data_IF_777057495636
#
_entry.id   IF_777057495636
#
_cell.length_a   1.000
_cell.length_b   1.000
_cell.length_c   1.000
_cell.angle_alpha   90.00
_cell.angle_beta   90.00
_cell.angle_gamma   90.00
#
_symmetry.space_group_name_H-M   'P 1'
#
loop_
_entity.id
_entity.type
_entity.pdbx_description
1 polymer ?
#
# COMPACT_ATOMS: atom_id res chain seq x y z
N UNK A 1 -24.62 5.06 22.04
CA UNK A 1 -23.86 4.92 21.45
C UNK A 1 -23.06 5.57 21.06
N UNK A 2 -21.41 4.90 21.09
CA UNK A 2 -20.43 5.88 21.04
C UNK A 2 -19.71 6.08 19.41
N UNK A 3 -20.17 7.03 18.72
CA UNK A 3 -19.45 7.47 17.38
C UNK A 3 -17.94 7.04 17.58
N UNK A 4 -17.02 5.87 17.08
CA UNK A 4 -16.35 5.97 16.43
C UNK A 4 -15.58 6.61 15.95
N UNK A 5 -14.83 7.31 16.36
CA UNK A 5 -13.79 8.35 15.30
C UNK A 5 -12.86 7.40 15.03
N UNK A 6 -12.86 7.44 13.57
CA UNK A 6 -11.44 7.03 12.53
C UNK A 6 -10.20 7.79 12.76
N UNK A 7 -10.86 8.47 13.13
CA UNK A 7 -9.31 9.75 14.02
C UNK A 7 -8.81 9.54 14.71
N UNK A 8 -9.28 8.94 15.74
CA UNK A 8 -8.81 8.10 16.87
C UNK A 8 -7.93 7.02 16.73
N UNK A 9 -8.42 5.81 16.23
CA UNK A 9 -7.84 4.82 15.41
C UNK A 9 -6.71 5.13 14.77
N UNK A 10 -6.48 5.93 13.93
CA UNK A 10 -5.65 6.02 13.13
C UNK A 10 -4.45 6.51 13.83
N UNK A 11 -4.89 7.70 14.61
CA UNK A 11 -4.03 8.57 15.80
C UNK A 11 -3.68 7.11 16.80
N UNK A 12 -4.20 6.05 17.28
CA UNK A 12 -3.80 5.34 18.36
C UNK A 12 -2.97 4.18 17.80
N UNK A 13 -3.03 4.07 16.26
CA UNK A 13 -2.42 3.19 15.52
C UNK A 13 -1.23 3.85 15.30
N UNK A 14 -0.96 5.41 14.95
CA UNK A 14 -0.05 6.16 14.81
C UNK A 14 0.72 6.34 16.34
N UNK A 15 -0.14 6.29 17.41
CA UNK A 15 0.83 6.85 18.79
C UNK A 15 1.35 5.05 19.12
N UNK A 16 0.51 4.00 19.12
CA UNK A 16 1.11 2.76 19.24
C UNK A 16 2.57 2.47 18.41
N UNK A 17 2.63 3.11 17.64
CA UNK A 17 3.74 2.79 15.80
C UNK A 17 4.66 4.46 16.81
N UNK A 18 4.51 5.12 17.46
CA UNK A 18 5.27 6.45 17.50
C UNK A 18 5.63 5.68 19.29
N UNK A 19 4.92 5.12 20.29
CA UNK A 19 5.61 4.09 21.34
C UNK A 19 6.11 2.99 21.14
N UNK A 20 6.58 2.25 20.28
CA UNK A 20 7.42 1.74 19.77
C UNK A 20 8.32 1.84 18.10
N UNK A 21 8.36 3.17 18.13
CA UNK A 21 9.97 3.99 17.64
C UNK A 21 10.94 4.07 18.68
N UNK A 22 11.87 3.42 18.20
CA UNK A 22 13.53 3.58 18.95
C UNK A 22 13.47 5.13 19.06
N UNK A 23 12.97 5.56 20.36
CA UNK A 23 13.11 6.92 20.38
C UNK A 23 14.08 8.04 20.41
N UNK A 24 15.30 7.59 19.23
CA UNK A 24 16.42 8.18 19.17
C UNK A 24 15.48 9.33 17.95
N UNK A 25 15.60 10.64 17.95
CA UNK A 25 15.21 11.51 17.02
C UNK A 25 15.70 11.11 15.60
N UNK A 26 14.80 10.68 14.87
CA UNK A 26 14.75 10.57 13.64
C UNK A 26 15.81 11.43 12.36
N UNK A 27 16.83 11.14 12.44
CA UNK A 27 17.82 11.94 11.57
C UNK A 27 17.53 11.57 10.18
N UNK A 28 17.90 12.88 9.13
CA UNK A 28 17.90 12.90 7.83
C UNK A 28 19.67 12.12 7.54
N UNK A 29 19.70 11.24 6.88
CA UNK A 29 21.21 10.78 6.69
C UNK A 29 21.34 10.86 4.99
N UNK A 30 22.21 10.58 4.37
CA UNK A 30 22.24 10.29 2.86
C UNK A 30 22.99 8.94 2.62
N UNK A 31 22.11 8.01 2.21
CA UNK A 31 22.07 6.80 1.89
C UNK A 31 22.31 6.85 0.38
N UNK A 32 23.46 6.19 0.19
CA UNK A 32 23.40 5.37 -1.50
C UNK A 32 22.01 4.95 -2.29
N UNK A 33 21.61 5.28 -3.14
CA UNK A 33 20.82 5.05 -3.44
C UNK A 33 20.75 2.97 -4.20
N UNK A 34 21.83 2.76 -4.05
CA UNK A 34 22.03 1.54 -4.65
C UNK A 34 21.92 0.54 -3.19
N UNK A 35 22.17 1.11 -2.34
CA UNK A 35 21.63 0.58 -0.74
C UNK A 35 20.61 0.33 -0.41
N UNK A 36 19.45 1.05 -0.60
CA UNK A 36 17.83 1.36 -0.90
C UNK A 36 17.03 0.51 -1.57
N UNK A 37 17.38 -0.71 -0.72
CA UNK A 37 16.28 -1.77 -1.19
C UNK A 37 14.64 -1.57 -1.57
N UNK A 38 14.24 -2.12 -2.53
CA UNK A 38 12.16 -2.02 -2.57
C UNK A 38 11.95 -3.39 -1.26
N UNK A 39 10.80 -2.72 -0.83
CA UNK A 39 10.35 -3.51 0.09
C UNK A 39 9.07 -4.23 -0.86
N UNK A 40 9.37 -5.79 -0.70
CA UNK A 40 8.73 -6.89 -1.18
C UNK A 40 7.46 -6.97 -0.71
N UNK A 41 7.24 -6.42 0.17
CA UNK A 41 5.81 -6.27 0.55
C UNK A 41 4.79 -5.31 -0.07
N UNK A 42 5.29 -4.50 -0.70
CA UNK A 42 4.67 -3.14 -1.52
C UNK A 42 4.45 -3.85 -3.20
N UNK A 43 2.91 -3.99 -2.83
CA UNK A 43 1.69 -4.30 -3.64
C UNK A 43 1.10 -3.12 -4.33
N UNK A 44 1.56 -1.87 -4.19
CA UNK A 44 0.76 -1.02 -4.89
C UNK A 44 1.72 -0.57 -5.93
N UNK A 45 0.80 -0.61 -6.82
CA UNK A 45 1.50 0.20 -8.62
C UNK A 45 2.55 1.46 -8.51
N UNK A 46 3.64 1.77 -9.75
CA UNK A 46 4.08 2.38 -9.53
C UNK A 46 3.79 3.47 -10.60
N UNK A 47 2.93 4.29 -10.07
CA UNK A 47 1.83 5.16 -11.74
C UNK A 47 2.44 6.41 -11.53
N UNK A 48 2.32 7.48 -12.71
CA UNK A 48 2.76 8.83 -12.72
C UNK A 48 3.67 9.07 -11.84
N UNK A 49 5.25 8.13 -13.08
CA UNK A 49 6.40 8.15 -12.53
C UNK A 49 6.95 9.24 -13.36
N UNK A 50 7.05 9.70 -13.87
CA UNK A 50 7.79 10.44 -15.16
C UNK A 50 6.92 12.19 -14.67
N UNK A 51 5.90 12.59 -14.60
CA UNK A 51 5.85 13.99 -13.66
C UNK A 51 6.56 14.21 -12.19
N UNK A 52 7.01 12.95 -11.67
CA UNK A 52 7.63 12.95 -10.39
C UNK A 52 8.74 12.97 -10.85
N UNK A 53 9.14 12.25 -11.69
CA UNK A 53 10.84 12.75 -11.75
C UNK A 53 10.95 13.58 -12.31
N UNK A 54 10.16 14.84 -13.21
CA UNK A 54 10.28 15.94 -13.77
C UNK A 54 9.97 16.88 -12.71
N UNK A 55 9.08 16.83 -11.87
CA UNK A 55 9.57 17.66 -10.18
C UNK A 55 10.52 17.48 -9.46
N UNK A 56 11.16 16.57 -9.62
CA UNK A 56 12.68 16.14 -8.53
C UNK A 56 13.44 16.45 -9.29
N UNK A 57 13.50 16.60 -10.73
CA UNK A 57 14.45 17.24 -11.25
C UNK A 57 15.34 18.84 -11.42
N UNK A 58 13.15 19.15 -11.54
CA UNK A 58 13.70 20.76 -11.27
C UNK A 58 13.77 21.13 -9.46
N UNK A 59 13.65 20.37 -8.94
CA UNK A 59 13.12 20.88 -7.18
C UNK A 59 13.79 20.54 -6.48
N UNK A 60 14.63 18.78 -7.16
CA UNK A 60 15.08 18.09 -5.79
C UNK A 60 14.09 17.23 -5.48
N UNK A 61 14.69 16.31 -3.98
CA UNK A 61 14.27 16.16 -3.22
C UNK A 61 13.70 17.01 -2.02
N UNK A 62 12.23 17.00 -2.12
CA UNK A 62 11.84 17.59 -0.83
C UNK A 62 11.39 17.25 0.47
N UNK A 63 10.93 15.88 0.37
CA UNK A 63 10.28 15.23 1.03
C UNK A 63 11.52 13.53 1.41
N UNK A 64 12.65 13.38 2.35
CA UNK A 64 13.50 12.32 2.66
C UNK A 64 12.25 10.76 2.28
N UNK A 65 13.41 10.15 1.61
CA UNK A 65 12.79 8.64 2.00
C UNK A 65 12.21 8.17 3.45
N UNK A 66 11.83 7.21 3.57
CA UNK A 66 11.79 6.29 4.74
C UNK A 66 11.93 5.50 5.14
N UNK A 67 12.97 4.83 6.06
CA UNK A 67 13.39 3.59 5.48
C UNK A 67 13.74 3.28 6.58
N UNK A 68 13.96 1.76 6.62
CA UNK A 68 14.10 0.48 7.87
C UNK A 68 15.35 -0.32 7.52
N UNK A 69 16.54 -0.37 8.29
CA UNK A 69 17.94 -1.33 7.99
C UNK A 69 17.10 -2.91 7.60
N UNK A 70 17.68 -3.59 6.50
CA UNK A 70 17.37 -4.30 6.25
C UNK A 70 17.64 -5.89 7.02
N UNK A 71 17.04 -6.58 7.16
CA UNK A 71 16.89 -7.28 8.18
C UNK A 71 18.21 -9.05 8.13
N UNK A 72 18.35 -8.92 6.89
CA UNK A 72 19.19 -9.79 6.54
C UNK A 72 20.38 -9.17 5.63
N UNK A 73 20.75 -8.12 5.05
CA UNK A 73 21.58 -7.57 4.22
C UNK A 73 22.12 -6.11 5.08
N UNK A 74 23.34 -6.36 6.21
CA UNK A 74 24.40 -5.74 6.40
C UNK A 74 24.61 -4.17 5.56
N UNK A 75 24.64 -3.23 6.18
CA UNK A 75 24.70 -1.77 5.51
C UNK A 75 23.56 -1.61 4.25
N UNK A 76 22.30 -2.69 4.03
CA UNK A 76 21.43 -2.24 3.22
C UNK A 76 20.08 -1.67 3.82
N UNK A 77 19.22 -1.16 3.52
CA UNK A 77 18.07 -0.30 3.96
C UNK A 77 16.38 -0.78 2.88
N UNK A 78 15.93 -1.10 3.64
CA UNK A 78 14.41 -1.36 2.81
C UNK A 78 13.58 -0.03 2.93
N UNK A 79 13.39 0.29 1.81
CA UNK A 79 12.07 1.51 2.11
C UNK A 79 10.53 1.11 2.61
N UNK A 80 10.45 1.98 3.59
CA UNK A 80 9.05 2.05 4.28
C UNK A 80 7.85 2.71 3.86
N UNK A 81 8.55 3.86 3.23
CA UNK A 81 7.81 5.37 2.44
C UNK A 81 8.36 5.80 1.75
N UNK A 82 8.05 6.26 0.11
CA UNK A 82 8.91 6.99 -0.85
C UNK A 82 9.13 6.12 -2.08
N UNK A 83 8.56 4.96 -1.96
CA UNK A 83 9.07 4.00 -3.17
C UNK A 83 8.23 4.85 -4.68
N UNK A 84 7.79 5.52 -4.95
CA UNK A 84 7.36 5.85 -6.37
C UNK A 84 8.67 7.38 -6.44
N UNK A 85 8.92 7.62 -5.42
CA UNK A 85 9.93 8.99 -4.88
C UNK A 85 11.60 8.15 -5.61
N UNK A 86 11.74 6.94 -4.89
CA UNK A 86 12.60 6.21 -4.82
C UNK A 86 12.97 5.91 -6.55
N UNK A 87 11.71 5.32 -7.06
CA UNK A 87 11.89 5.09 -8.32
C UNK A 87 12.33 6.27 -9.39
N UNK A 88 11.23 6.88 -9.17
CA UNK A 88 11.42 8.22 -9.82
C UNK A 88 13.79 8.62 -9.77
N UNK A 89 13.85 8.86 -8.91
CA UNK A 89 15.30 9.11 -8.54
C UNK A 89 15.93 8.02 -9.60
N UNK A 90 15.89 6.50 -9.19
CA UNK A 90 16.55 5.84 -10.05
C UNK A 90 16.68 6.28 -11.42
N UNK A 91 15.24 6.47 -12.12
CA UNK A 91 15.14 6.83 -13.48
C UNK A 91 16.46 8.02 -13.81
N UNK A 92 16.54 8.80 -12.95
CA UNK A 92 16.94 10.36 -12.98
C UNK A 92 18.08 9.97 -13.19
N UNK A 93 19.20 8.90 -12.32
CA UNK A 93 20.44 8.91 -11.99
C UNK A 93 20.52 8.26 -13.44
N UNK A 94 19.67 7.14 -13.69
CA UNK A 94 19.99 6.59 -14.84
C UNK A 94 19.74 6.73 -16.25
N UNK A 95 19.09 8.01 -16.71
CA UNK A 95 19.35 8.82 -17.16
C UNK A 95 20.66 9.32 -18.12
N UNK A 96 20.48 8.55 -19.58
CA UNK A 96 21.97 8.61 -20.31
C UNK A 96 22.50 10.07 -20.96
N UNK A 97 21.39 10.80 -20.97
CA UNK A 97 21.62 12.09 -21.36
C UNK A 97 21.90 13.33 -20.39
N UNK A 98 21.10 12.87 -19.39
CA UNK A 98 21.28 14.11 -17.93
C UNK A 98 21.09 13.22 -17.34
N UNK A 99 22.22 12.46 -16.64
CA UNK A 99 22.18 11.43 -15.68
C UNK A 99 22.44 12.92 -13.76
N UNK A 100 22.04 12.56 -12.82
CA UNK A 100 21.50 13.37 -12.22
C UNK A 100 22.40 12.60 -11.15
N UNK A 101 23.54 12.90 -11.01
CA UNK A 101 24.74 12.31 -10.13
C UNK A 101 24.66 12.73 -8.73
N UNK A 102 23.90 13.79 -8.33
CA UNK A 102 24.03 14.50 -6.68
C UNK A 102 22.71 13.65 -6.33
N UNK A 103 21.87 12.99 -7.26
CA UNK A 103 20.86 12.28 -6.65
C UNK A 103 21.60 10.50 -6.18
N UNK A 104 22.75 10.38 -6.15
CA UNK A 104 23.11 8.61 -5.91
C UNK A 104 22.79 8.86 -4.39
N UNK A 105 22.77 10.03 -3.60
CA UNK A 105 22.95 10.22 -2.54
C UNK A 105 21.74 10.44 -1.89
N UNK A 106 20.84 9.86 -1.63
CA UNK A 106 19.15 10.30 -1.39
C UNK A 106 19.01 10.63 0.25
N UNK A 107 18.52 11.72 0.53
CA UNK A 107 18.01 11.56 2.12
C UNK A 107 17.04 10.90 2.42
N UNK A 108 17.23 10.15 3.08
CA UNK A 108 16.97 9.09 4.17
C UNK A 108 16.58 9.53 5.59
N UNK A 109 15.22 9.32 6.18
CA UNK A 109 14.70 8.91 7.25
C UNK A 109 14.97 7.70 7.86
N UNK A 110 15.86 7.16 8.73
CA UNK A 110 15.92 5.72 8.96
C UNK A 110 15.46 5.81 10.25
N UNK A 111 14.40 4.74 10.38
CA UNK A 111 13.73 4.25 11.03
C UNK A 111 13.53 2.57 11.89
N UNK A 112 14.36 2.32 12.86
CA UNK A 112 14.07 0.93 13.39
C UNK A 112 12.47 0.57 13.67
N UNK A 113 11.80 -0.26 13.52
CA UNK A 113 10.87 -0.76 14.00
C UNK A 113 11.13 -2.13 15.17
N UNK A 114 10.27 -2.49 15.94
CA UNK A 114 10.23 -3.91 17.05
C UNK A 114 10.43 -4.79 16.26
N UNK A 115 9.21 -4.48 15.14
CA UNK A 115 8.61 -6.31 14.11
C UNK A 115 8.83 -5.38 13.32
N UNK A 116 8.73 -6.66 11.91
CA UNK A 116 7.92 -6.63 10.90
C UNK A 116 7.07 -6.00 10.60
N UNK A 117 6.13 -7.10 11.03
CA UNK A 117 4.71 -6.68 11.06
C UNK A 117 4.10 -5.00 11.10
N UNK A 118 5.09 -4.18 12.40
CA UNK A 118 4.91 -2.74 12.45
C UNK A 118 5.44 -1.91 11.19
N UNK A 119 6.73 -2.51 10.42
CA UNK A 119 7.19 -1.81 9.40
C UNK A 119 6.35 -1.88 8.20
N UNK A 120 5.50 -2.84 7.65
CA UNK A 120 4.94 -3.19 7.07
C UNK A 120 3.49 -2.17 7.48
N UNK A 121 2.90 -2.56 8.64
CA UNK A 121 1.78 -1.29 9.14
C UNK A 121 1.88 -0.21 8.45
N UNK A 122 3.21 0.38 9.20
CA UNK A 122 3.56 2.19 8.43
C UNK A 122 3.50 1.98 7.13
N UNK A 123 4.56 1.27 6.19
CA UNK A 123 3.89 1.02 4.98
C UNK A 123 2.77 1.36 4.18
N UNK A 124 1.95 0.41 4.56
CA UNK A 124 0.06 0.21 4.79
C UNK A 124 -0.11 1.72 4.75
N UNK A 125 -0.52 2.26 6.07
CA UNK A 125 -0.80 3.13 6.81
C UNK A 125 -0.36 4.50 5.57
N UNK A 126 0.76 4.59 5.65
CA UNK A 126 1.51 5.64 4.62
C UNK A 126 0.81 5.67 3.18
N UNK A 127 0.94 4.53 2.58
CA UNK A 127 -0.05 4.55 1.69
C UNK A 127 -1.14 4.76 1.25
N UNK A 128 -2.02 4.31 2.46
CA UNK A 128 -3.54 5.08 3.10
C UNK A 128 -3.43 6.25 3.07
N UNK A 129 -2.94 6.81 2.98
CA UNK A 129 -2.76 8.29 2.95
C UNK A 129 -2.59 9.27 1.78
N UNK A 130 -1.42 8.67 0.95
CA UNK A 130 -0.84 9.76 0.15
C UNK A 130 -1.60 9.58 -1.54
N UNK A 131 -2.45 8.75 -1.56
CA UNK A 131 -3.21 8.77 -2.65
C UNK A 131 -4.65 8.04 -2.46
N UNK A 132 -5.43 8.39 -3.63
CA UNK A 132 -6.67 6.98 -3.68
C UNK A 132 -6.47 6.01 -4.71
N UNK A 133 -6.95 4.65 -3.69
CA UNK A 133 -6.63 3.25 -4.19
C UNK A 133 -7.84 2.55 -5.28
N UNK A 134 -7.08 2.51 -6.42
CA UNK A 134 -8.33 1.22 -6.87
C UNK A 134 -9.33 -0.03 -5.95
N UNK A 135 -10.18 -0.23 -6.40
CA UNK A 135 -10.99 -1.41 -5.23
C UNK A 135 -9.91 -2.54 -5.73
N UNK A 136 -9.31 -2.67 -6.19
CA UNK A 136 -8.82 -3.93 -6.16
C UNK A 136 -7.02 -4.07 -5.49
N UNK A 137 -6.66 -2.55 -5.16
CA UNK A 137 -5.57 -2.31 -4.17
C UNK A 137 -6.13 -2.37 -3.14
N UNK A 138 -7.34 -1.76 -2.97
CA UNK A 138 -7.81 -1.67 -1.30
C UNK A 138 -8.07 -2.98 -0.82
N UNK A 139 -8.83 -4.05 -1.87
CA UNK A 139 -8.83 -5.55 -1.47
C UNK A 139 -7.15 -6.09 -0.69
N UNK A 140 -6.30 -6.24 -1.70
CA UNK A 140 -5.12 -6.04 -1.55
C UNK A 140 -4.66 -5.59 0.21
N UNK A 141 -4.83 -4.39 0.01
CA UNK A 141 -4.33 -3.92 1.73
C UNK A 141 -5.48 -4.13 3.15
N UNK A 142 -6.90 -4.42 2.53
CA UNK A 142 -7.39 -4.78 3.46
C UNK A 142 -6.79 -6.46 4.01
N UNK A 143 -6.64 -7.61 3.16
CA UNK A 143 -6.17 -8.80 3.39
C UNK A 143 -4.56 -8.36 4.19
N UNK A 144 -3.74 -7.77 3.73
CA UNK A 144 -2.46 -7.42 4.53
C UNK A 144 -2.85 -7.08 5.43
N UNK A 145 -3.64 -6.05 6.04
CA UNK A 145 -3.70 -5.43 6.90
C UNK A 145 -4.44 -6.39 8.34
N UNK A 146 -5.61 -7.02 7.69
CA UNK A 146 -5.73 -8.28 8.43
C UNK A 146 -5.06 -9.11 9.08
N UNK A 147 -4.08 -9.58 8.42
CA UNK A 147 -3.10 -10.50 8.45
C UNK A 147 -2.02 -9.89 9.79
N UNK A 148 -1.45 -8.60 9.58
CA UNK A 148 -0.52 -7.75 10.32
C UNK A 148 -1.25 -7.30 11.69
N UNK A 149 -2.51 -7.22 11.66
CA UNK A 149 -3.28 -7.26 12.78
C UNK A 149 -3.34 -8.36 13.93
N UNK A 150 -3.49 -9.59 12.79
CA UNK A 150 -3.27 -10.90 13.82
C UNK A 150 -2.06 -10.77 14.16
N UNK A 151 -0.79 -10.87 13.82
CA UNK A 151 0.53 -10.79 14.08
C UNK A 151 0.55 -10.08 15.00
N UNK A 152 0.17 -9.03 14.62
CA UNK A 152 0.75 -8.26 16.17
C UNK A 152 0.31 -8.30 17.52
N UNK A 153 -1.65 -8.86 17.18
CA UNK A 153 -1.70 -9.00 18.58
C UNK A 153 -1.50 -10.46 19.21
N UNK A 154 -0.41 -11.52 18.12
CA UNK A 154 0.03 -12.34 19.07
C UNK A 154 1.89 -11.78 19.19
N UNK A 155 1.92 -10.97 19.07
CA UNK A 155 2.90 -10.10 19.60
C UNK A 155 2.91 -9.46 20.93
N UNK A 156 1.19 -9.14 21.43
CA UNK A 156 0.85 -8.98 22.47
C UNK A 156 0.47 -7.44 22.29
N UNK A 157 -0.19 -7.09 21.03
CA UNK A 157 -0.79 -5.94 20.94
C UNK A 157 -2.46 -6.13 20.87
N UNK A 158 -2.76 -4.98 21.84
CA UNK A 158 -4.18 -4.95 21.84
C UNK A 158 -4.84 -4.17 20.60
N UNK A 159 -6.13 -4.51 20.53
CA UNK A 159 -6.79 -3.95 19.48
C UNK A 159 -8.20 -3.58 19.71
N UNK A 160 -8.95 -2.34 20.29
CA UNK A 160 -10.40 -2.41 20.65
C UNK A 160 -11.02 -2.60 19.90
N UNK A 161 -12.05 -3.27 20.14
CA UNK A 161 -13.54 -3.46 19.47
C UNK A 161 -13.07 -4.47 18.12
N UNK A 162 -14.17 -4.71 17.17
CA UNK A 162 -13.89 -5.83 16.28
C UNK A 162 -12.68 -5.80 15.25
N UNK A 163 -11.65 -6.76 14.75
CA UNK A 163 -10.74 -7.02 13.92
C UNK A 163 -11.45 -6.10 12.48
N UNK A 164 -12.15 -6.73 12.18
CA UNK A 164 -13.19 -5.82 10.72
C UNK A 164 -13.04 -4.54 10.77
N UNK A 165 -14.03 -3.94 11.93
CA UNK A 165 -13.87 -2.68 12.06
C UNK A 165 -12.42 -1.83 12.29
N UNK A 166 -11.58 -2.27 12.47
CA UNK A 166 -10.07 -2.06 12.88
C UNK A 166 -9.46 -2.08 11.37
N UNK A 167 -9.74 -2.82 10.56
CA UNK A 167 -9.35 -3.58 8.87
C UNK A 167 -9.92 -2.04 8.16
N UNK A 168 -11.06 -2.14 8.26
CA UNK A 168 -12.07 -0.91 7.79
C UNK A 168 -11.76 0.51 7.89
N UNK A 169 -11.58 0.91 8.94
CA UNK A 169 -10.79 2.10 9.26
C UNK A 169 -9.48 2.37 8.69
N UNK A 170 -8.48 1.32 9.08
CA UNK A 170 -7.47 1.35 8.42
C UNK A 170 -6.94 2.00 6.92
N UNK A 171 -8.39 1.17 6.13
CA UNK A 171 -8.06 1.26 5.24
C UNK A 171 -9.06 2.31 4.12
N UNK A 172 -9.53 3.18 5.54
CA UNK A 172 -10.18 4.20 4.92
C UNK A 172 -11.90 3.69 4.32
N UNK A 173 -12.02 2.98 4.61
CA UNK A 173 -13.52 2.51 3.70
C UNK A 173 -14.63 1.81 5.12
N UNK A 174 -15.76 1.87 4.25
CA UNK A 174 -17.06 1.73 5.05
C UNK A 174 -16.81 -0.29 5.21
N UNK A 175 -17.27 -1.02 6.24
CA UNK A 175 -17.44 -2.40 6.28
C UNK A 175 -18.10 -2.96 5.66
N UNK A 176 -19.29 -2.45 4.90
CA UNK A 176 -20.00 -2.68 3.89
C UNK A 176 -18.82 -2.81 2.51
N UNK A 177 -18.33 -1.97 2.29
CA UNK A 177 -17.28 -1.89 1.17
C UNK A 177 -16.22 -3.17 1.16
N UNK A 178 -15.75 -3.47 2.70
CA UNK A 178 -14.88 -4.40 3.23
C UNK A 178 -15.15 -5.88 2.75
N UNK A 179 -16.82 -5.74 3.43
CA UNK A 179 -17.34 -7.10 3.02
C UNK A 179 -17.64 -7.93 1.34
N UNK A 180 -18.25 -6.72 0.71
CA UNK A 180 -18.15 -6.70 -0.51
C UNK A 180 -16.66 -7.23 -1.57
N UNK A 181 -15.37 -6.74 -1.26
CA UNK A 181 -14.22 -6.94 -1.48
C UNK A 181 -13.86 -8.01 -1.08
N UNK A 182 -14.18 -8.47 0.20
CA UNK A 182 -13.66 -9.96 0.85
C UNK A 182 -14.57 -11.00 -0.21
N UNK A 183 -15.54 -11.19 -0.31
CA UNK A 183 -16.53 -11.57 -1.14
C UNK A 183 -15.66 -12.15 -2.75
N UNK A 184 -15.39 -10.76 -3.37
CA UNK A 184 -14.81 -10.59 -4.57
C UNK A 184 -13.57 -11.24 -4.20
N UNK A 185 -12.66 -11.27 -3.40
CA UNK A 185 -11.25 -12.08 -3.45
C UNK A 185 -11.74 -13.81 -3.16
N UNK A 186 -12.68 -13.87 -2.61
CA UNK A 186 -13.12 -15.23 -2.13
C UNK A 186 -13.36 -16.19 -3.21
N UNK A 187 -14.39 -15.38 -4.35
CA UNK A 187 -15.32 -16.24 -4.98
C UNK A 187 -14.98 -16.01 -6.60
N UNK A 188 -14.31 -14.91 -6.66
CA UNK A 188 -14.19 -14.16 -7.77
C UNK A 188 -13.19 -15.20 -8.62
N UNK A 189 -13.57 -15.65 -9.93
CA UNK A 189 -12.62 -16.63 -10.84
C UNK A 189 -11.69 -16.08 -11.35
N UNK A 190 -10.30 -16.72 -11.28
CA UNK A 190 -9.10 -15.94 -11.90
C UNK A 190 -9.27 -15.47 -13.32
N UNK A 191 -9.59 -15.64 -14.23
CA UNK A 191 -9.50 -14.64 -15.14
C UNK A 191 -10.06 -13.69 -15.28
N UNK A 192 -11.82 -13.37 -14.12
CA UNK A 192 -12.35 -11.73 -14.17
C UNK A 192 -11.09 -11.33 -12.75
N UNK A 193 -10.50 -11.82 -12.20
CA UNK A 193 -9.72 -11.53 -11.27
C UNK A 193 -8.46 -10.81 -11.66
N UNK A 194 -8.17 -11.13 -12.96
CA UNK A 194 -6.81 -10.55 -13.67
C UNK A 194 -7.55 -9.51 -14.58
N UNK A 195 -8.69 -9.19 -14.57
CA UNK A 195 -9.84 -8.16 -14.87
C UNK A 195 -9.48 -6.86 -13.95
N UNK A 196 -9.83 -7.12 -12.34
CA UNK A 196 -10.09 -6.27 -11.42
C UNK A 196 -8.97 -5.92 -11.20
N UNK A 197 -7.52 -6.74 -11.11
CA UNK A 197 -6.50 -5.72 -10.53
C UNK A 197 -6.09 -5.15 -11.72
N UNK A 198 -6.55 -5.08 -13.13
CA UNK A 198 -5.58 -4.55 -14.15
C UNK A 198 -7.05 -2.74 -13.90
N UNK A 199 -7.82 -2.89 -13.10
CA UNK A 199 -8.87 -1.90 -12.60
C UNK A 199 -9.80 -2.13 -14.67
N UNK A 200 -10.02 -2.75 -15.01
CA UNK A 200 -10.66 -3.09 -16.16
C UNK A 200 -12.46 -3.52 -15.82
N UNK A 201 -12.44 -4.15 -15.02
CA UNK A 201 -13.75 -4.81 -14.19
C UNK A 201 -14.35 -3.73 -13.03
N UNK A 202 -15.17 -3.19 -13.05
CA UNK A 202 -15.63 -2.07 -12.18
C UNK A 202 -16.22 -3.48 -10.82
N UNK A 203 -15.83 -2.33 -9.44
CA UNK A 203 -15.82 -3.25 -8.49
C UNK A 203 -17.81 -3.74 -8.15
N UNK A 204 -18.68 -3.51 -8.65
CA UNK A 204 -20.31 -3.69 -8.81
C UNK A 204 -20.42 -4.74 -9.61
N UNK A 205 -19.65 -5.24 -10.81
CA UNK A 205 -19.56 -6.36 -11.50
C UNK A 205 -18.61 -6.98 -11.13
N UNK A 206 -17.71 -6.88 -10.76
CA UNK A 206 -16.89 -8.07 -9.62
C UNK A 206 -17.81 -8.45 -8.70
N UNK A 207 -18.36 -7.55 -7.98
CA UNK A 207 -19.16 -8.48 -6.55
C UNK A 207 -20.21 -9.19 -7.12
N UNK A 208 -21.16 -8.70 -8.46
CA UNK A 208 -22.11 -9.45 -8.97
C UNK A 208 -21.50 -10.70 -9.43
N UNK A 209 -20.34 -11.08 -9.80
CA UNK A 209 -20.21 -11.87 -10.55
C UNK A 209 -19.59 -13.34 -9.24
N UNK A 210 -18.98 -12.48 -8.46
CA UNK A 210 -18.19 -13.31 -7.05
C UNK A 210 -19.36 -13.95 -6.80
N UNK A 211 -20.65 -13.69 -6.82
CA UNK A 211 -21.95 -14.37 -6.26
C UNK A 211 -22.19 -15.18 -7.08
N UNK A 212 -22.05 -16.06 -7.82
CA UNK A 212 -22.47 -16.39 -8.91
C UNK A 212 -21.37 -18.16 -8.45
N UNK A 213 -21.86 -19.13 -9.19
CA UNK A 213 -21.36 -19.98 -8.72
C UNK A 213 -19.77 -20.11 -9.88
N UNK A 214 -18.72 -20.95 -9.74
CA UNK A 214 -17.63 -20.49 -10.48
C UNK A 214 -18.23 -20.93 -11.47
N UNK A 215 -18.46 -22.20 -11.81
CA UNK A 215 -18.92 -22.93 -12.92
C UNK A 215 -19.27 -22.03 -14.12
N UNK A 216 -21.19 -21.15 -13.56
CA UNK A 216 -21.39 -19.81 -14.53
C UNK A 216 -20.49 -18.79 -14.43
N UNK A 217 -19.63 -18.82 -13.78
CA UNK A 217 -18.58 -17.59 -14.21
C UNK A 217 -17.64 -18.03 -15.19
N UNK A 218 -17.11 -19.39 -15.30
CA UNK A 218 -16.24 -19.72 -16.30
C UNK A 218 -17.16 -20.07 -17.63
N UNK A 219 -18.59 -20.40 -17.89
CA UNK A 219 -18.86 -20.48 -18.79
C UNK A 219 -19.32 -18.79 -19.51
N UNK A 220 -19.71 -17.94 -18.58
CA UNK A 220 -19.84 -16.32 -18.35
C UNK A 220 -18.23 -15.77 -19.33
N UNK A 221 -17.29 -16.34 -18.67
CA UNK A 221 -15.90 -16.06 -18.66
C UNK A 221 -15.65 -16.66 -20.66
N UNK A 222 -15.82 -17.55 -21.06
CA UNK A 222 -15.59 -18.21 -22.71
C UNK A 222 -16.65 -17.18 -23.64
N UNK A 223 -17.61 -16.78 -23.16
CA UNK A 223 -18.86 -16.51 -23.96
C UNK A 223 -18.41 -14.29 -23.98
N UNK A 224 -18.10 -14.13 -22.74
CA UNK A 224 -18.08 -12.66 -22.80
C UNK A 224 -16.48 -12.30 -21.43
N UNK A 225 -15.37 -12.76 -22.49
CA UNK A 225 -13.81 -12.37 -21.44
C UNK A 225 -13.95 -11.44 -20.63
N UNK A 226 -14.89 -9.94 -21.61
CA UNK A 226 -14.78 -8.71 -21.12
C UNK A 226 -15.67 -7.97 -20.45
N UNK A 227 -16.60 -8.41 -19.37
CA UNK A 227 -17.95 -7.78 -19.20
C UNK A 227 -17.94 -6.36 -19.54
N UNK A 228 -19.03 -5.78 -19.94
CA UNK A 228 -19.15 -4.20 -20.19
C UNK A 228 -18.81 -3.44 -18.82
N UNK A 229 -18.11 -2.36 -19.11
CA UNK A 229 -17.99 -1.71 -17.53
C UNK A 229 -19.27 -0.85 -17.80
N UNK A 230 -19.75 -1.56 -15.88
CA UNK A 230 -21.22 -0.59 -15.97
C UNK A 230 -21.17 0.68 -16.31
N UNK A 231 -22.12 1.60 -17.00
CA UNK A 231 -21.65 2.78 -16.95
C UNK A 231 -21.69 4.10 -15.95
N UNK A 232 -20.58 4.28 -15.81
CA UNK A 232 -20.51 5.61 -15.06
C UNK A 232 -21.44 6.25 -15.04
N UNK A 233 -22.29 5.86 -13.73
CA UNK A 233 -23.43 7.03 -14.03
C UNK A 233 -22.38 8.56 -13.52
N UNK A 234 -22.60 9.11 -14.28
CA UNK A 234 -22.19 10.83 -14.56
C UNK A 234 -23.29 11.42 -13.44
N UNK A 235 -22.29 11.86 -12.27
CA UNK A 235 -23.29 12.68 -11.06
C UNK A 235 -22.19 13.70 -11.45
#
# INVERSE_FOLDING_TARGET
MAKFEIGAFAKSLQAAAVSNLDTAPAQVQRIPLEDILPNEGNFYALRDLEPLADSIAMEGLLDPLVVTPHPEAEGKYRIVSGHRRRAAIEKLVKDKAHPREDLRLVPCMVRAYKSEAMAQLQLILANSTARVLTSAETMKQAQQMELLLYQLKEEGYEFPGRMRDQVAAACKVSAPKLARLKVIREHLIPAYMALFEKDKLPEQTAYALARLPAAFQERLSSVCPEPPAGSRARA
#
